data_IF_507845835529
#
_entry.id   IF_507845835529
#
_cell.length_a   1.000
_cell.length_b   1.000
_cell.length_c   1.000
_cell.angle_alpha   90.00
_cell.angle_beta   90.00
_cell.angle_gamma   90.00
#
_symmetry.space_group_name_H-M   'P 1'
#
loop_
_entity.id
_entity.type
_entity.pdbx_description
1 polymer ?
#
# COMPACT_ATOMS: atom_id res chain seq x y z
N UNK A 1 -15.39 -1.20 25.69
CA UNK A 1 -14.83 -1.10 25.06
C UNK A 1 -14.53 0.23 23.78
N UNK A 2 -12.97 0.55 23.46
CA UNK A 2 -12.77 1.93 22.78
C UNK A 2 -13.17 1.64 21.45
N UNK A 3 -14.21 2.74 20.49
CA UNK A 3 -14.17 2.33 18.96
C UNK A 3 -13.25 2.78 18.33
N UNK A 4 -13.30 2.25 17.24
CA UNK A 4 -12.15 2.36 16.06
C UNK A 4 -11.24 3.88 16.10
N UNK A 5 -12.43 4.35 16.14
CA UNK A 5 -11.70 5.67 16.23
C UNK A 5 -10.62 6.61 17.37
N UNK A 6 -10.92 6.23 18.33
CA UNK A 6 -9.97 6.04 19.58
C UNK A 6 -8.70 5.33 19.77
N UNK A 7 -8.94 4.35 18.94
CA UNK A 7 -8.15 2.99 18.62
C UNK A 7 -7.02 3.56 17.89
N UNK A 8 -7.50 4.09 16.21
CA UNK A 8 -6.67 5.12 15.77
C UNK A 8 -6.66 6.66 16.28
N UNK A 9 -6.92 7.32 17.10
CA UNK A 9 -6.21 8.13 17.39
C UNK A 9 -5.04 8.37 18.23
N UNK A 10 -5.17 6.87 19.11
CA UNK A 10 -3.76 6.52 20.13
C UNK A 10 -2.54 5.71 19.06
N UNK A 11 -2.99 5.33 18.13
CA UNK A 11 -2.18 4.91 17.07
C UNK A 11 -1.26 6.14 15.98
N UNK A 12 -2.50 6.97 15.83
CA UNK A 12 -1.46 8.61 15.50
C UNK A 12 -0.62 8.99 16.42
N UNK A 13 -0.58 9.33 17.83
CA UNK A 13 0.47 9.67 18.51
C UNK A 13 1.55 8.52 18.57
N UNK A 14 1.23 7.65 18.12
CA UNK A 14 2.71 6.26 18.12
C UNK A 14 3.27 6.59 16.85
N UNK A 15 2.93 6.72 15.65
CA UNK A 15 3.36 6.89 14.74
C UNK A 15 3.57 8.25 14.10
N UNK A 16 2.85 9.28 14.18
CA UNK A 16 2.78 10.71 13.93
C UNK A 16 4.53 11.31 13.63
N UNK A 17 5.23 10.84 14.52
CA UNK A 17 6.68 11.29 14.19
C UNK A 17 6.99 10.78 13.05
N UNK A 18 7.52 9.46 13.11
CA UNK A 18 8.24 8.23 12.09
C UNK A 18 7.56 8.89 10.37
N UNK A 19 6.12 8.98 10.80
CA UNK A 19 5.68 9.66 9.40
C UNK A 19 5.78 11.15 8.98
N UNK A 20 6.51 11.99 10.00
CA UNK A 20 6.59 13.39 9.34
C UNK A 20 5.57 14.02 9.26
N UNK A 21 3.72 13.82 10.32
CA UNK A 21 2.95 14.19 10.75
C UNK A 21 2.62 15.21 12.03
N UNK A 22 1.67 16.21 11.65
CA UNK A 22 1.66 17.44 12.52
C UNK A 22 0.38 16.85 13.35
N UNK A 23 0.53 17.19 14.44
CA UNK A 23 -1.17 17.21 15.25
C UNK A 23 -2.65 17.56 14.50
N UNK A 24 -2.00 18.67 13.34
CA UNK A 24 -3.04 19.08 12.62
C UNK A 24 -3.76 18.23 11.47
N UNK A 25 -2.99 17.48 11.48
CA UNK A 25 -3.05 15.72 10.78
C UNK A 25 -4.07 15.08 11.39
N UNK A 26 -4.12 14.76 12.32
CA UNK A 26 -4.61 13.35 13.30
C UNK A 26 -6.49 13.34 12.53
N UNK A 27 -6.86 14.39 12.35
CA UNK A 27 -8.25 13.61 11.55
C UNK A 27 -8.36 13.11 10.19
N UNK A 28 -7.57 13.81 9.73
CA UNK A 28 -7.36 12.84 8.22
C UNK A 28 -6.86 11.76 8.75
N UNK A 29 -5.79 11.68 9.27
CA UNK A 29 -5.04 10.41 9.79
C UNK A 29 -6.07 9.67 10.04
N UNK A 30 -7.07 9.71 11.12
CA UNK A 30 -8.06 8.94 11.65
C UNK A 30 -9.00 8.50 10.30
N UNK A 31 -9.22 9.28 9.51
CA UNK A 31 -10.23 9.68 8.54
C UNK A 31 -9.80 8.47 7.41
N UNK A 32 -8.28 8.59 7.15
CA UNK A 32 -7.93 7.98 6.17
C UNK A 32 -7.35 6.27 6.48
N UNK A 33 -7.27 6.48 8.05
CA UNK A 33 -7.20 4.90 8.14
C UNK A 33 -8.30 3.71 8.04
N UNK A 34 -9.04 4.84 8.61
CA UNK A 34 -10.40 4.17 8.92
C UNK A 34 -11.57 3.44 7.62
N UNK A 35 -11.44 4.48 6.66
CA UNK A 35 -12.01 4.37 5.08
C UNK A 35 -10.89 3.33 4.54
N UNK A 36 -9.80 2.74 4.80
CA UNK A 36 -8.82 1.94 4.05
C UNK A 36 -9.32 0.71 4.85
N UNK A 37 -9.87 0.50 5.73
CA UNK A 37 -10.26 -0.84 5.70
C UNK A 37 -11.68 -1.71 5.63
N UNK A 38 -12.16 -0.73 5.25
CA UNK A 38 -13.56 -1.20 4.57
C UNK A 38 -13.27 -1.34 2.99
N UNK A 39 -12.77 0.26 2.76
CA UNK A 39 -12.43 -0.17 1.20
C UNK A 39 -11.61 -1.48 0.48
N UNK A 40 -10.04 -1.99 1.63
CA UNK A 40 -9.78 -3.17 0.96
C UNK A 40 -10.78 -4.26 1.53
N UNK A 41 -11.20 -4.87 2.34
CA UNK A 41 -11.89 -5.79 2.43
C UNK A 41 -13.57 -5.64 1.01
N UNK A 42 -13.68 -4.52 0.70
CA UNK A 42 -14.94 -4.38 -0.52
C UNK A 42 -14.16 -4.91 -1.52
N UNK A 43 -12.90 -4.36 -1.99
CA UNK A 43 -12.04 -4.88 -2.89
C UNK A 43 -11.63 -6.24 -3.11
N UNK A 44 -11.36 -6.36 -1.59
CA UNK A 44 -11.13 -8.10 -1.49
C UNK A 44 -12.49 -9.06 -1.77
N UNK A 45 -13.74 -8.87 -1.53
CA UNK A 45 -15.27 -9.28 -1.88
C UNK A 45 -14.94 -9.31 -3.00
N UNK A 46 -14.92 -8.72 -4.08
CA UNK A 46 -15.15 -7.45 -5.73
C UNK A 46 -13.67 -8.84 -6.24
N UNK A 47 -12.80 -9.19 -5.59
CA UNK A 47 -12.32 -9.99 -6.05
C UNK A 47 -12.57 -11.07 -5.95
N UNK A 48 -13.04 -11.88 -5.02
CA UNK A 48 -13.35 -13.13 -4.66
C UNK A 48 -14.62 -13.31 -5.69
N UNK A 49 -15.84 -12.66 -5.34
CA UNK A 49 -16.52 -12.46 -6.80
C UNK A 49 -16.35 -12.70 -7.97
N UNK A 50 -15.57 -11.81 -8.73
CA UNK A 50 -14.80 -12.32 -9.78
C UNK A 50 -13.93 -13.40 -10.35
N UNK A 51 -13.23 -14.53 -9.25
CA UNK A 51 -12.80 -15.87 -9.69
C UNK A 51 -14.15 -16.98 -9.47
N UNK A 52 -14.64 -16.96 -10.63
CA UNK A 52 -15.77 -18.03 -10.93
C UNK A 52 -14.88 -19.10 -10.98
N UNK A 53 -14.41 -20.17 -10.12
CA UNK A 53 -14.18 -21.34 -10.32
C UNK A 53 -14.61 -22.14 -9.00
N UNK A 54 -15.57 -23.09 -8.37
CA UNK A 54 -15.34 -23.85 -7.35
C UNK A 54 -15.45 -24.14 -6.27
N UNK A 55 -16.88 -23.73 -5.71
CA UNK A 55 -17.47 -24.59 -4.76
C UNK A 55 -16.71 -24.87 -3.55
N UNK A 56 -16.03 -24.15 -2.27
CA UNK A 56 -16.03 -24.47 -1.13
C UNK A 56 -16.11 -22.63 -0.73
N UNK A 57 -16.89 -22.44 0.85
CA UNK A 57 -16.54 -20.92 1.75
C UNK A 57 -15.93 -20.57 1.51
N UNK A 58 -15.43 -18.79 0.47
CA UNK A 58 -15.11 -17.98 0.15
C UNK A 58 -14.69 -17.66 1.64
N UNK A 59 -13.71 -18.18 2.42
CA UNK A 59 -13.31 -17.06 3.54
C UNK A 59 -13.08 -15.93 3.06
N UNK A 60 -13.92 -14.68 3.82
CA UNK A 60 -13.62 -13.25 3.73
C UNK A 60 -13.78 -12.51 5.23
N UNK A 61 -12.26 -12.41 5.69
CA UNK A 61 -12.11 -11.93 6.93
C UNK A 61 -13.40 -10.90 7.53
N UNK A 62 -13.69 -10.71 8.86
CA UNK A 62 -14.39 -9.56 9.21
C UNK A 62 -13.95 -8.42 9.15
N UNK A 63 -15.37 -7.59 9.30
CA UNK A 63 -14.62 -6.05 9.14
C UNK A 63 -13.52 -5.87 10.13
N UNK A 64 -13.66 -6.05 11.75
CA UNK A 64 -12.70 -6.36 12.24
C UNK A 64 -11.48 -7.01 12.01
N UNK A 65 -11.35 -7.51 11.52
CA UNK A 65 -9.80 -8.38 10.91
C UNK A 65 -9.24 -7.73 10.41
N UNK A 66 -9.88 -7.12 9.03
CA UNK A 66 -9.00 -5.93 8.59
C UNK A 66 -8.91 -4.68 8.94
N UNK A 67 -9.75 -4.50 10.35
CA UNK A 67 -9.45 -2.97 11.02
C UNK A 67 -7.92 -3.67 11.72
N UNK A 68 -8.04 -4.63 12.58
CA UNK A 68 -6.66 -5.17 12.97
C UNK A 68 -5.44 -5.52 12.31
N UNK A 69 -5.71 -5.42 10.77
CA UNK A 69 -4.46 -6.06 9.49
C UNK A 69 -4.02 -4.79 9.47
N UNK A 70 -5.40 -3.59 9.27
CA UNK A 70 -4.77 -2.03 8.88
C UNK A 70 -3.97 -1.50 10.02
N UNK A 71 -4.70 -1.82 11.14
CA UNK A 71 -4.14 -1.18 11.92
C UNK A 71 -2.33 -1.38 12.74
N UNK A 72 -2.35 -3.09 12.36
CA UNK A 72 -0.85 -3.77 13.04
C UNK A 72 0.19 -2.82 11.92
N UNK A 73 -0.67 -2.97 10.50
CA UNK A 73 0.52 -2.40 9.60
C UNK A 73 1.06 -1.13 9.50
N UNK A 74 -0.10 -0.36 9.78
CA UNK A 74 0.24 1.25 10.55
C UNK A 74 1.55 1.24 10.98
N UNK A 75 0.95 0.55 12.06
CA UNK A 75 1.70 0.90 13.15
C UNK A 75 2.99 -0.11 13.64
N UNK A 76 3.51 -0.92 12.61
CA UNK A 76 5.12 -1.52 11.99
C UNK A 76 5.71 -1.15 11.13
N UNK A 77 4.90 -0.20 10.39
CA UNK A 77 5.46 0.03 9.06
C UNK A 77 6.47 1.76 9.69
N UNK A 78 6.76 2.19 10.49
CA UNK A 78 8.17 3.14 10.80
C UNK A 78 8.05 4.48 9.37
N UNK A 79 7.06 4.54 9.03
CA UNK A 79 6.87 5.59 7.89
C UNK A 79 7.66 5.16 6.63
N UNK A 80 8.04 3.86 6.08
CA UNK A 80 8.76 3.59 5.55
C UNK A 80 8.14 2.31 4.60
N UNK A 81 8.63 3.00 3.24
CA UNK A 81 7.71 1.51 2.04
C UNK A 81 8.86 0.31 2.39
N UNK A 82 7.72 -0.84 2.58
CA UNK A 82 8.08 -1.91 3.12
C UNK A 82 9.09 -2.83 2.60
N UNK A 83 9.12 -2.44 0.88
CA UNK A 83 9.91 -3.32 0.09
C UNK A 83 11.45 -2.59 -0.48
N UNK A 84 11.26 -1.27 -0.57
CA UNK A 84 12.60 -0.21 -0.95
C UNK A 84 13.23 0.50 0.48
N UNK A 85 12.30 0.37 1.47
CA UNK A 85 12.69 1.13 2.84
C UNK A 85 13.19 2.61 3.02
N UNK A 86 12.52 3.08 1.64
CA UNK A 86 12.31 4.49 1.46
C UNK A 86 11.24 5.08 2.40
N UNK A 87 11.12 6.87 2.88
CA UNK A 87 10.24 7.88 3.02
C UNK A 87 9.10 7.35 2.53
N UNK A 88 8.13 7.35 3.07
CA UNK A 88 6.74 7.13 2.54
C UNK A 88 5.81 8.37 2.26
N UNK A 89 5.41 9.62 1.39
CA UNK A 89 4.81 10.71 1.44
C UNK A 89 3.62 10.57 1.66
N UNK A 90 3.60 10.64 3.36
CA UNK A 90 2.26 10.74 3.72
C UNK A 90 1.37 12.06 3.65
N UNK A 91 2.36 13.60 3.37
CA UNK A 91 1.94 14.74 3.03
C UNK A 91 1.10 15.13 1.91
N UNK A 92 1.01 13.91 0.98
CA UNK A 92 0.51 13.78 -0.12
C UNK A 92 -0.55 13.02 -0.07
N UNK A 93 -0.73 11.62 1.02
CA UNK A 93 -1.85 10.97 1.46
C UNK A 93 -3.27 11.02 1.98
N UNK A 94 -2.52 12.48 3.13
CA UNK A 94 -3.83 13.08 3.60
C UNK A 94 -4.90 13.58 3.09
N UNK A 95 -4.20 14.86 2.20
CA UNK A 95 -4.91 16.23 1.70
C UNK A 95 -5.31 15.72 0.27
N UNK A 96 -4.93 14.97 -0.29
CA UNK A 96 -5.60 14.77 -1.51
C UNK A 96 -6.73 13.55 -1.84
N UNK A 97 -7.57 12.78 -0.57
CA UNK A 97 -8.14 12.29 -0.75
C UNK A 97 -9.62 12.86 -0.06
N UNK A 98 -9.53 13.99 0.36
CA UNK A 98 -10.62 15.01 0.62
C UNK A 98 -10.78 15.86 -0.84
N UNK A 99 -9.90 15.73 -1.91
CA UNK A 99 -10.09 16.21 -3.16
C UNK A 99 -10.66 15.72 -4.56
N UNK A 100 -10.50 14.76 -4.40
CA UNK A 100 -11.03 13.50 -5.38
C UNK A 100 -12.55 13.60 -5.62
N UNK A 101 -13.16 13.86 -4.37
CA UNK A 101 -14.64 14.24 -4.44
C UNK A 101 -15.52 16.47 -5.16
N UNK A 102 -13.99 16.67 -5.44
CA UNK A 102 -14.25 18.15 -5.84
C UNK A 102 -13.76 18.65 -6.94
N UNK A 103 -14.24 18.41 -8.04
CA UNK A 103 -13.94 19.67 -9.60
C UNK A 103 -13.05 20.12 -9.70
N UNK A 104 -12.24 19.33 -9.78
CA UNK A 104 -10.48 20.45 -11.03
C UNK A 104 -10.04 19.51 -12.02
N UNK A 105 -10.33 19.67 -12.75
CA UNK A 105 -9.86 19.05 -14.62
C UNK A 105 -8.10 19.13 -14.13
N UNK A 106 -7.80 18.27 -13.18
CA UNK A 106 -6.25 17.55 -13.68
C UNK A 106 -5.64 17.04 -14.61
N UNK A 107 -5.08 16.91 -15.70
CA UNK A 107 -4.35 16.39 -16.61
C UNK A 107 -4.25 14.95 -15.82
N UNK A 108 -4.62 13.81 -17.00
CA UNK A 108 -4.36 12.32 -16.27
C UNK A 108 -3.25 12.08 -15.96
N UNK A 109 -2.27 12.45 -16.52
CA UNK A 109 -0.67 12.79 -15.83
C UNK A 109 -0.19 13.30 -14.20
N UNK A 110 -0.84 13.80 -14.38
CA UNK A 110 -0.02 14.82 -12.79
C UNK A 110 -1.21 13.60 -11.63
N UNK A 111 -2.14 12.90 -12.71
CA UNK A 111 -2.93 12.29 -11.15
C UNK A 111 -2.53 10.86 -10.68
N UNK A 112 -1.96 10.43 -12.06
CA UNK A 112 -1.16 9.65 -11.88
C UNK A 112 0.11 9.63 -11.28
N UNK A 113 1.24 10.61 -11.24
CA UNK A 113 2.24 10.40 -10.49
C UNK A 113 1.99 11.06 -8.88
N UNK A 114 0.93 11.81 -9.14
CA UNK A 114 0.63 12.07 -7.55
C UNK A 114 -0.03 10.69 -6.58
N UNK A 115 -0.35 9.64 -7.07
CA UNK A 115 -1.02 8.55 -7.13
C UNK A 115 0.16 7.14 -7.15
N UNK A 116 1.04 7.28 -7.37
CA UNK A 116 1.85 6.75 -7.39
C UNK A 116 3.32 6.75 -6.16
N UNK A 117 2.70 8.46 -5.42
CA UNK A 117 3.55 8.64 -4.47
C UNK A 117 2.60 8.42 -3.22
N UNK A 118 1.25 8.25 -3.01
CA UNK A 118 0.89 8.26 -1.89
C UNK A 118 1.05 6.59 -1.16
N UNK A 119 0.83 6.97 -0.08
CA UNK A 119 0.73 5.43 0.33
C UNK A 119 -0.25 4.48 0.27
N UNK A 120 -0.64 2.92 -0.10
CA UNK A 120 -1.18 2.17 0.12
C UNK A 120 -0.62 1.21 0.79
N UNK A 121 -1.99 0.14 0.72
CA UNK A 121 -1.55 -1.07 1.79
C UNK A 121 -1.62 -2.20 0.64
N UNK A 122 -0.40 -3.15 0.75
CA UNK A 122 -0.27 -4.34 -0.38
C UNK A 122 -0.32 -5.46 0.58
N UNK A 123 -0.90 -6.88 -0.25
CA UNK A 123 -1.25 -7.71 0.44
C UNK A 123 0.52 -8.59 -0.26
N UNK A 124 1.10 -8.96 1.05
CA UNK A 124 2.65 -9.10 1.15
C UNK A 124 2.86 -10.71 -0.12
N UNK A 125 1.56 -11.61 0.53
CA UNK A 125 1.50 -12.54 0.05
C UNK A 125 0.86 -13.08 -1.19
N UNK A 126 0.29 -11.97 -1.66
CA UNK A 126 -0.91 -12.07 -2.52
C UNK A 126 -2.09 -12.21 -1.61
N UNK A 127 -3.12 -12.44 -2.67
CA UNK A 127 -4.20 -12.40 -1.94
C UNK A 127 -4.75 -13.69 -1.41
N UNK A 128 -3.87 -14.23 -0.03
CA UNK A 128 -4.39 -14.48 1.02
C UNK A 128 -4.85 -14.45 2.12
N UNK A 129 -6.40 -14.79 1.63
CA UNK A 129 -7.54 -14.11 2.80
C UNK A 129 -7.15 -14.92 4.26
N UNK A 130 -7.29 -15.95 3.98
CA UNK A 130 -6.85 -16.50 5.39
C UNK A 130 -5.89 -16.03 6.19
N UNK A 131 -4.88 -15.50 5.65
CA UNK A 131 -3.67 -14.97 6.83
C UNK A 131 -3.65 -13.23 6.73
N UNK A 132 -4.87 -12.70 6.35
CA UNK A 132 -4.73 -11.23 6.32
C UNK A 132 -3.44 -10.68 6.95
N UNK A 133 -2.32 -9.72 6.55
CA UNK A 133 -1.73 -9.20 6.32
C UNK A 133 -1.31 -8.17 5.51
N UNK A 134 -1.06 -7.24 5.55
CA UNK A 134 -0.78 -5.71 5.01
C UNK A 134 0.68 -5.35 5.48
N UNK A 135 1.13 -5.00 4.36
CA UNK A 135 2.15 -4.16 4.25
C UNK A 135 2.23 -2.56 4.07
N UNK A 136 2.87 -1.18 4.39
CA UNK A 136 2.07 -0.30 3.48
C UNK A 136 3.47 0.04 2.59
N UNK A 137 3.34 0.59 1.34
CA UNK A 137 4.45 0.84 0.53
C UNK A 137 3.63 1.91 -0.37
N UNK A 138 4.71 2.75 -0.85
CA UNK A 138 4.02 3.70 -2.22
C UNK A 138 3.49 3.03 -3.01
N UNK A 139 2.40 4.14 -4.10
CA UNK A 139 2.09 3.51 -5.01
C UNK A 139 2.17 2.47 -6.29
N UNK A 140 3.59 3.68 -6.29
CA UNK A 140 4.93 3.16 -7.15
C UNK A 140 5.10 1.68 -7.39
N UNK A 141 5.62 1.25 -6.10
CA UNK A 141 5.67 -0.35 -5.67
C UNK A 141 4.89 -1.06 -5.80
N UNK A 142 3.70 -0.72 -5.31
CA UNK A 142 2.62 -1.57 -5.48
C UNK A 142 2.16 -1.56 -6.74
N UNK A 143 2.19 -0.77 -7.79
CA UNK A 143 1.96 -1.22 -8.97
C UNK A 143 2.76 -1.66 -9.92
N UNK A 144 4.09 -1.67 -9.33
CA UNK A 144 5.50 -2.19 -9.92
C UNK A 144 5.27 -3.97 -9.41
N UNK A 145 4.44 -4.54 -8.42
CA UNK A 145 4.80 -5.64 -7.59
C UNK A 145 3.71 -6.33 -7.81
N UNK A 146 2.67 -5.46 -8.26
CA UNK A 146 0.90 -6.12 -9.15
C UNK A 146 0.94 -6.91 -7.85
N UNK A 147 0.00 -8.29 -8.51
CA UNK A 147 -0.25 -9.85 -7.94
C UNK A 147 0.76 -10.68 -7.70
N UNK A 148 1.98 -10.34 -7.69
CA UNK A 148 3.49 -11.06 -7.43
C UNK A 148 3.27 -11.00 -6.07
N UNK A 149 4.22 -12.28 -5.41
CA UNK A 149 4.61 -12.33 -4.21
C UNK A 149 5.86 -11.53 -3.93
N UNK A 150 6.09 -11.32 -2.96
CA UNK A 150 7.44 -10.68 -2.45
C UNK A 150 8.71 -11.93 -3.02
N UNK A 151 8.78 -13.09 -2.89
CA UNK A 151 9.68 -13.76 -3.37
C UNK A 151 9.42 -13.90 -5.11
N UNK A 152 8.28 -13.36 -5.35
CA UNK A 152 8.69 -13.42 -7.09
C UNK A 152 9.17 -12.18 -7.72
N UNK A 153 8.50 -10.86 -6.82
CA UNK A 153 9.12 -9.44 -7.36
C UNK A 153 10.41 -9.41 -6.83
N UNK A 154 11.20 -10.11 -5.67
CA UNK A 154 12.18 -10.12 -5.91
C UNK A 154 13.48 -10.60 -6.76
N UNK A 155 12.80 -11.88 -7.20
CA UNK A 155 13.67 -12.86 -8.17
C UNK A 155 13.25 -11.50 -9.54
N UNK A 156 12.20 -11.07 -9.92
CA UNK A 156 11.84 -10.51 -10.85
C UNK A 156 13.03 -9.03 -11.04
N UNK A 157 13.13 -8.71 -9.68
CA UNK A 157 13.96 -7.06 -9.86
C UNK A 157 15.56 -8.02 -9.39
N UNK A 158 15.78 -8.96 -9.60
CA UNK A 158 17.26 -9.49 -9.58
C UNK A 158 17.55 -9.80 -11.17
N UNK A 159 16.46 -10.49 -11.76
CA UNK A 159 16.86 -10.22 -13.02
C UNK A 159 17.02 -9.55 -13.83
N UNK A 160 16.25 -8.19 -13.68
CA UNK A 160 16.31 -7.33 -14.38
C UNK A 160 17.53 -6.14 -14.43
N UNK A 161 18.45 -6.61 -13.17
CA UNK A 161 19.61 -5.90 -12.33
C UNK A 161 20.22 -6.44 -13.18
N UNK A 162 20.50 -8.14 -12.64
CA UNK A 162 21.68 -8.52 -13.57
C UNK A 162 21.53 -8.84 -15.07
N UNK A 163 20.39 -9.22 -16.15
CA UNK A 163 20.17 -8.88 -17.77
C UNK A 163 20.70 -6.84 -17.86
N UNK A 164 20.80 -5.80 -17.21
CA UNK A 164 21.22 -4.55 -16.79
C UNK A 164 23.52 -4.73 -16.86
N UNK A 165 23.39 -5.26 -15.91
CA UNK A 165 25.08 -5.51 -15.69
C UNK A 165 25.33 -6.52 -17.26
N UNK A 166 25.24 -7.61 -17.45
CA UNK A 166 25.31 -8.40 -18.60
C UNK A 166 25.68 -7.42 -19.88
N UNK A 167 24.17 -6.29 -19.94
CA UNK A 167 24.54 -5.42 -21.49
C UNK A 167 25.30 -4.20 -21.49
N UNK A 168 26.06 -4.24 -20.00
CA UNK A 168 27.20 -3.12 -19.98
C UNK A 168 28.48 -3.70 -19.95
N UNK A 169 28.41 -5.05 -19.82
CA UNK A 169 29.92 -5.97 -20.02
C UNK A 169 29.89 -5.70 -21.31
N UNK A 170 29.06 -5.94 -22.12
CA UNK A 170 28.88 -6.41 -23.30
C UNK A 170 28.96 -5.34 -24.57
N UNK A 171 28.49 -4.15 -24.40
CA UNK A 171 28.79 -2.73 -24.73
C UNK A 171 30.10 -2.21 -24.65
N UNK A 172 30.94 -2.82 -23.64
CA UNK A 172 32.07 -2.13 -23.54
C UNK A 172 33.50 -2.76 -24.09
N UNK A 173 32.89 -3.63 -25.02
CA UNK A 173 34.32 -4.79 -25.66
C UNK A 173 34.26 -4.25 -27.48
N UNK A 174 33.70 -3.26 -27.99
CA UNK A 174 34.08 -2.72 -29.76
C UNK A 174 34.96 -1.58 -29.77
N UNK A 175 35.84 -1.53 -28.50
CA UNK A 175 36.78 -0.63 -28.97
C UNK A 175 38.42 -0.96 -29.17
N UNK A 176 38.63 -2.11 -29.50
CA UNK A 176 39.92 -2.32 -29.99
C UNK A 176 40.14 -2.39 -31.48
#
# INVERSE_FOLDING_TARGET
MATYKEQLGKLFKEVREDFGLQETDKEAFIEWAYERHTRLRRRDKEWLERKETNSSKKYLPSCQDYFRAVYEAIRTCAGIDYYTGKKLNWGITLPAEKTQQANTKKTETEDTKTRQERVTFDHINGRELQNLKFVLCSGKTNDAKNDLTQTEFLKLCQAVVDFSKAKESSSGSSGQ
#
